data_IF_442099101455
#
_entry.id   IF_442099101455
#
_cell.length_a   1.000
_cell.length_b   1.000
_cell.length_c   1.000
_cell.angle_alpha   90.00
_cell.angle_beta   90.00
_cell.angle_gamma   90.00
#
_symmetry.space_group_name_H-M   'P 1'
#
loop_
_entity.id
_entity.type
_entity.pdbx_description
1 polymer ?
#
# COMPACT_ATOMS: atom_id res chain seq x y z
N UNK A 1 1.17 13.14 -1.79
CA UNK A 1 1.08 13.13 -2.70
C UNK A 1 1.39 11.69 -3.25
N UNK A 2 1.11 11.29 -4.74
CA UNK A 2 1.38 10.04 -4.91
C UNK A 2 2.91 9.79 -5.46
N UNK A 3 2.85 9.09 -5.76
CA UNK A 3 4.59 9.06 -6.61
C UNK A 3 4.21 7.18 -6.68
N UNK A 4 5.07 6.84 -7.85
CA UNK A 4 5.47 5.51 -8.51
C UNK A 4 6.89 5.09 -9.26
N UNK A 5 7.61 6.08 -9.13
CA UNK A 5 8.74 5.46 -9.12
C UNK A 5 10.22 6.64 -8.97
N UNK A 6 11.16 6.04 -8.57
CA UNK A 6 12.41 7.19 -7.86
C UNK A 6 12.57 8.30 -8.36
N UNK A 7 12.43 8.74 -9.54
CA UNK A 7 12.17 10.22 -9.92
C UNK A 7 11.17 11.31 -9.55
N UNK A 8 10.09 10.31 -9.49
CA UNK A 8 8.58 10.93 -8.97
C UNK A 8 8.91 11.44 -6.98
N UNK A 9 9.38 10.35 -6.62
CA UNK A 9 10.31 10.55 -5.17
C UNK A 9 11.03 11.80 -5.04
N UNK A 10 11.77 11.35 -5.87
CA UNK A 10 13.08 12.32 -5.41
C UNK A 10 12.10 14.73 -5.80
N UNK A 11 11.51 14.21 -7.02
CA UNK A 11 11.06 15.63 -7.03
C UNK A 11 9.99 16.05 -5.96
N UNK A 12 8.88 14.78 -5.20
CA UNK A 12 8.05 14.97 -4.05
C UNK A 12 9.39 15.87 -2.89
N UNK A 13 10.65 15.32 -2.57
CA UNK A 13 11.11 15.24 -1.77
C UNK A 13 11.76 16.32 -1.58
N UNK A 14 12.19 17.05 -3.21
CA UNK A 14 13.13 17.91 -3.24
C UNK A 14 12.15 19.40 -3.24
N UNK A 15 11.02 19.17 -3.73
CA UNK A 15 10.02 20.43 -4.50
C UNK A 15 8.77 20.24 -3.41
N UNK A 16 8.88 19.48 -2.70
CA UNK A 16 7.61 19.54 -1.52
C UNK A 16 7.78 18.97 -0.38
N UNK A 17 9.04 19.29 0.43
CA UNK A 17 9.59 18.83 1.61
C UNK A 17 8.59 19.17 3.03
N UNK A 18 7.40 19.86 2.39
CA UNK A 18 6.30 19.57 3.62
C UNK A 18 5.74 18.65 3.82
N UNK A 19 5.52 18.11 2.59
CA UNK A 19 4.44 16.60 2.51
C UNK A 19 3.93 15.89 3.62
N UNK A 20 3.73 15.83 4.50
CA UNK A 20 3.55 14.84 5.59
C UNK A 20 3.19 13.35 5.19
N UNK A 21 2.43 13.21 3.56
CA UNK A 21 1.72 11.96 3.35
C UNK A 21 2.73 11.44 2.30
N UNK A 22 3.15 10.56 2.11
CA UNK A 22 3.33 10.40 0.61
C UNK A 22 2.74 8.99 0.19
N UNK A 23 1.71 8.76 -0.78
CA UNK A 23 1.39 7.59 -1.26
C UNK A 23 2.32 6.68 -2.60
N UNK A 24 2.77 5.87 -2.37
CA UNK A 24 3.65 4.96 -3.25
C UNK A 24 2.55 3.53 -4.14
N UNK A 25 2.02 4.09 -5.36
CA UNK A 25 1.04 3.58 -5.85
C UNK A 25 1.70 2.42 -6.57
N UNK A 26 1.89 0.78 -6.39
CA UNK A 26 2.12 0.17 -6.77
C UNK A 26 1.76 -0.68 -8.53
N UNK A 27 0.97 0.29 -8.90
CA UNK A 27 0.75 0.19 -10.35
C UNK A 27 1.04 0.54 -11.40
N UNK A 28 1.41 -0.09 -12.29
CA UNK A 28 2.01 1.05 -13.71
C UNK A 28 1.05 1.24 -14.28
N UNK A 29 0.95 2.40 -14.63
CA UNK A 29 -0.25 2.84 -15.26
C UNK A 29 -0.39 2.45 -16.93
N UNK A 30 0.34 2.03 -17.24
CA UNK A 30 0.76 1.99 -18.65
C UNK A 30 0.55 0.01 -19.01
N UNK A 31 0.90 -0.25 -18.44
CA UNK A 31 0.96 -2.38 -18.26
C UNK A 31 -0.17 -2.61 -17.68
N UNK A 32 -0.81 -1.91 -16.05
CA UNK A 32 -1.65 -2.46 -15.36
C UNK A 32 -1.26 -3.54 -14.32
N UNK A 33 0.07 -3.73 -14.41
CA UNK A 33 0.58 -4.69 -13.32
C UNK A 33 0.96 -3.66 -12.30
N UNK A 34 1.15 -5.02 -11.35
CA UNK A 34 0.91 -4.30 -9.93
C UNK A 34 1.93 -5.15 -8.47
N UNK A 35 3.20 -4.08 -8.10
CA UNK A 35 4.36 -5.11 -7.89
C UNK A 35 4.30 -4.17 -6.76
N UNK A 36 3.97 -4.89 -5.04
CA UNK A 36 4.49 -4.17 -4.13
C UNK A 36 6.07 -4.18 -3.51
N UNK A 37 6.93 -4.56 -4.35
CA UNK A 37 8.52 -4.34 -4.33
C UNK A 37 8.42 -2.75 -5.09
N UNK A 38 7.80 -2.14 -5.42
CA UNK A 38 8.20 -0.57 -5.77
C UNK A 38 7.32 0.02 -4.28
N UNK A 39 6.46 0.18 -3.32
CA UNK A 39 6.83 0.13 -2.48
C UNK A 39 7.85 -0.05 -1.25
N UNK A 40 8.07 -1.00 -1.65
CA UNK A 40 9.39 -1.39 -0.85
C UNK A 40 10.64 -1.07 -0.72
N UNK A 41 10.87 -0.68 -2.12
CA UNK A 41 11.96 0.09 -2.43
C UNK A 41 12.35 1.29 -2.18
N UNK A 42 11.17 1.90 -2.71
CA UNK A 42 10.76 3.53 -2.28
C UNK A 42 10.78 4.05 -0.70
N UNK A 43 10.03 3.10 -0.07
CA UNK A 43 9.69 3.75 1.29
C UNK A 43 10.78 3.70 2.06
N UNK A 44 12.34 2.97 1.95
CA UNK A 44 13.26 3.08 2.34
C UNK A 44 14.47 4.53 2.24
N UNK A 45 13.31 5.38 1.07
CA UNK A 45 14.12 6.37 0.82
C UNK A 45 13.38 7.65 1.17
N UNK A 46 12.15 7.52 1.72
CA UNK A 46 11.11 8.51 2.53
C UNK A 46 11.87 8.64 4.02
N UNK A 47 11.83 9.87 4.06
CA UNK A 47 12.24 10.48 5.49
C UNK A 47 11.12 9.60 6.73
N UNK A 48 11.98 9.42 7.71
CA UNK A 48 10.83 8.93 9.15
C UNK A 48 9.90 9.43 9.43
N UNK A 49 10.21 11.31 9.36
CA UNK A 49 8.87 12.15 9.94
C UNK A 49 7.73 12.28 8.92
N UNK A 50 7.56 11.56 7.57
CA UNK A 50 6.54 11.27 6.83
C UNK A 50 5.68 10.00 6.92
N UNK A 51 4.43 10.11 6.60
CA UNK A 51 3.58 8.87 6.87
C UNK A 51 3.56 8.69 5.26
N UNK A 52 3.44 6.75 5.06
CA UNK A 52 3.71 6.30 4.32
C UNK A 52 2.80 5.32 3.39
N UNK A 53 1.77 5.30 2.92
CA UNK A 53 0.54 4.85 2.02
C UNK A 53 0.79 4.35 0.60
N UNK A 54 0.79 2.77 1.23
CA UNK A 54 0.75 1.87 -0.46
C UNK A 54 -0.46 1.53 -0.52
N UNK A 55 0.04 1.48 -1.93
CA UNK A 55 -1.72 1.47 -3.25
C UNK A 55 -1.54 0.70 -4.21
N UNK A 56 -3.00 0.16 -3.92
CA UNK A 56 -2.81 -0.70 -4.95
C UNK A 56 -2.12 -2.49 -4.94
N UNK A 57 -2.54 -3.49 -5.48
CA UNK A 57 -1.54 -4.77 -5.19
C UNK A 57 -2.08 -5.23 -4.02
N UNK A 58 -2.61 -5.34 -3.50
CA UNK A 58 -2.78 -5.18 -1.74
C UNK A 58 -4.01 -6.46 -1.69
N UNK A 59 -4.12 -7.73 -1.97
CA UNK A 59 -5.05 -8.37 -1.78
C UNK A 59 -5.27 -9.67 -0.72
N UNK A 60 -4.22 -10.00 0.35
CA UNK A 60 -4.40 -10.90 1.34
C UNK A 60 -3.06 -10.55 2.31
N UNK A 61 -3.68 -11.00 3.26
CA UNK A 61 -2.80 -10.97 4.83
C UNK A 61 -1.41 -10.82 4.77
N UNK A 62 -0.73 -11.59 4.47
CA UNK A 62 0.90 -11.35 3.51
C UNK A 62 1.38 -10.57 2.76
N UNK A 63 0.09 -10.09 2.52
CA UNK A 63 0.83 -8.56 1.41
C UNK A 63 0.85 -7.69 2.68
N UNK A 64 -0.43 -7.56 3.40
CA UNK A 64 -0.28 -6.47 5.06
C UNK A 64 0.73 -6.73 5.42
N UNK A 65 1.12 -7.97 6.19
CA UNK A 65 2.30 -8.26 6.85
C UNK A 65 3.73 -7.50 6.36
N UNK A 66 4.08 -8.16 5.31
CA UNK A 66 5.15 -7.11 4.15
C UNK A 66 5.10 -6.34 3.74
N UNK A 67 4.63 -5.18 4.33
CA UNK A 67 4.19 -3.89 3.92
C UNK A 67 4.09 -3.87 5.57
N UNK A 68 3.82 -3.74 6.66
CA UNK A 68 3.99 -3.35 7.89
C UNK A 68 5.33 -3.78 8.06
N UNK A 69 5.84 -4.83 8.35
CA UNK A 69 7.42 -5.32 8.09
C UNK A 69 8.41 -4.44 7.40
N UNK A 70 7.75 -3.74 6.18
CA UNK A 70 8.63 -2.22 5.81
C UNK A 70 8.29 -0.88 6.07
N UNK A 71 7.80 -1.22 7.57
CA UNK A 71 7.91 0.17 8.28
C UNK A 71 6.73 1.07 7.44
N UNK A 72 5.79 0.70 6.53
CA UNK A 72 4.52 0.89 6.00
C UNK A 72 3.40 1.58 7.01
N UNK A 73 3.12 2.64 6.73
CA UNK A 73 2.01 3.03 7.92
C UNK A 73 0.19 3.12 7.51
N UNK A 74 0.02 3.04 6.49
CA UNK A 74 -1.23 2.54 6.13
C UNK A 74 -1.01 1.94 4.52
N UNK A 75 -2.04 1.48 4.65
CA UNK A 75 -2.89 0.59 3.33
C UNK A 75 -3.63 1.34 2.27
N UNK A 76 -4.21 1.91 1.18
CA UNK A 76 -5.31 1.93 0.45
C UNK A 76 -6.10 0.68 -0.52
N UNK A 77 -7.04 0.63 -0.07
CA UNK A 77 -7.27 -1.01 -0.67
C UNK A 77 -8.70 -0.63 -1.13
N UNK A 78 -8.72 -1.13 -2.61
CA UNK A 78 -10.15 -0.56 -3.27
C UNK A 78 -10.64 -1.88 -4.38
N UNK A 79 -9.80 -2.38 -5.20
CA UNK A 79 -10.08 -3.56 -5.94
C UNK A 79 -10.23 -4.66 -5.34
N UNK A 80 -9.97 -5.15 -4.19
CA UNK A 80 -9.92 -6.33 -3.26
C UNK A 80 -11.31 -6.14 -2.55
N UNK A 81 -11.46 -4.85 -1.82
CA UNK A 81 -12.84 -4.57 -1.22
C UNK A 81 -13.63 -5.43 -2.42
N UNK A 82 -14.08 -4.02 -3.20
CA UNK A 82 -15.03 -3.64 -4.03
C UNK A 82 -15.14 -5.24 -5.09
N UNK A 83 -14.92 -6.20 -5.02
CA UNK A 83 -14.54 -7.71 -5.59
C UNK A 83 -15.53 -8.67 -4.41
N UNK A 84 -15.49 -8.34 -3.98
CA UNK A 84 -15.61 -9.25 -2.50
C UNK A 84 -16.86 -9.39 -2.37
N UNK A 85 -17.45 -10.74 -2.13
CA UNK A 85 -19.12 -10.78 -1.38
C UNK A 85 -19.47 -10.89 -0.07
N UNK A 86 -18.15 -10.48 0.81
CA UNK A 86 -18.28 -10.29 2.04
C UNK A 86 -17.35 -9.04 2.43
N UNK A 87 -17.68 -7.95 2.42
CA UNK A 87 -16.74 -6.84 2.38
C UNK A 87 -16.20 -6.54 3.60
N UNK A 88 -16.93 -7.06 4.70
CA UNK A 88 -16.86 -7.15 6.27
C UNK A 88 -15.96 -8.12 6.16
N UNK A 89 -16.24 -9.23 6.24
CA UNK A 89 -15.39 -10.66 6.02
C UNK A 89 -13.96 -10.34 5.69
N UNK A 90 -13.58 -9.68 3.94
CA UNK A 90 -12.26 -9.33 3.47
C UNK A 90 -11.81 -8.23 4.51
N UNK A 91 -12.32 -6.98 5.02
CA UNK A 91 -11.76 -6.50 5.93
C UNK A 91 -11.39 -7.20 6.98
N UNK A 92 -11.63 -8.07 7.40
CA UNK A 92 -11.52 -9.26 9.01
C UNK A 92 -10.36 -9.41 8.40
N UNK A 93 -10.24 -10.24 7.13
CA UNK A 93 -9.04 -11.26 6.94
C UNK A 93 -7.40 -10.26 6.80
N UNK A 94 -7.92 -9.37 6.10
CA UNK A 94 -6.25 -8.41 5.86
C UNK A 94 -5.86 -7.80 7.04
N UNK A 95 -6.80 -7.59 8.05
CA UNK A 95 -6.37 -7.25 9.36
C UNK A 95 -6.07 -8.33 10.61
N UNK A 96 -6.45 -9.23 9.71
CA UNK A 96 -5.92 -10.70 10.67
C UNK A 96 -6.90 -10.92 11.74
N UNK A 97 -8.28 -10.54 11.82
CA UNK A 97 -9.09 -11.08 12.46
C UNK A 97 -10.51 -11.43 12.28
N UNK A 98 -10.10 -11.95 11.16
CA UNK A 98 -10.88 -13.19 10.38
C UNK A 98 -11.25 -14.30 11.52
N UNK A 99 -12.44 -14.79 12.13
CA UNK A 99 -12.62 -16.09 12.62
C UNK A 99 -12.21 -17.24 12.20
N UNK A 100 -11.51 -17.61 12.94
CA UNK A 100 -11.29 -19.32 12.32
C UNK A 100 -12.24 -20.30 11.86
N UNK A 101 -13.66 -19.66 11.80
CA UNK A 101 -14.31 -20.50 11.95
C UNK A 101 -16.29 -20.10 11.23
N UNK A 102 -15.85 -19.20 10.35
CA UNK A 102 -17.00 -19.02 9.17
C UNK A 102 -16.99 -20.08 8.09
N UNK A 103 -17.98 -20.09 8.10
CA UNK A 103 -18.28 -21.43 6.85
C UNK A 103 -18.19 -20.79 5.16
N UNK A 104 -17.40 -21.64 4.57
CA UNK A 104 -17.28 -21.00 3.38
C UNK A 104 -18.63 -21.40 2.40
#
# INVERSE_FOLDING_TARGET
IETHHERELDTVLERVPEARLIGINNRDLKTFSTDLGVTLRLAKRIPADKVIVSESGIRTRDDVLRLVEAGIHAMLVGESLIRADDVGGKIRALQGTADAGSPK
#
